data_IF_350542845115
#
_entry.id   IF_350542845115
#
_cell.length_a   1.000
_cell.length_b   1.000
_cell.length_c   1.000
_cell.angle_alpha   90.00
_cell.angle_beta   90.00
_cell.angle_gamma   90.00
#
_symmetry.space_group_name_H-M   'P 1'
#
loop_
_entity.id
_entity.type
_entity.pdbx_description
1 polymer ?
#
# COMPACT_ATOMS: atom_id res chain seq x y z
N UNK A 1 -14.11 -11.05 -19.98
CA UNK A 1 -14.12 -9.73 -18.80
C UNK A 1 -14.89 -10.02 -17.73
N UNK A 2 -14.32 -10.95 -16.76
CA UNK A 2 -14.70 -10.05 -15.32
C UNK A 2 -14.77 -8.79 -14.98
N UNK A 3 -15.91 -8.26 -14.44
CA UNK A 3 -15.45 -6.74 -13.79
C UNK A 3 -15.18 -7.57 -12.31
N UNK A 4 -13.64 -6.71 -11.96
CA UNK A 4 -13.25 -6.70 -10.92
C UNK A 4 -14.51 -5.96 -10.11
N UNK A 5 -15.28 -6.50 -9.38
CA UNK A 5 -16.05 -6.22 -8.25
C UNK A 5 -15.48 -5.66 -7.09
N UNK A 6 -15.30 -4.24 -7.00
CA UNK A 6 -14.31 -3.37 -5.96
C UNK A 6 -14.61 -4.14 -4.74
N UNK A 7 -14.00 -4.57 -3.89
CA UNK A 7 -13.89 -5.00 -2.43
C UNK A 7 -13.78 -4.25 -1.50
N UNK A 8 -14.36 -3.53 -0.63
CA UNK A 8 -13.72 -2.47 0.59
C UNK A 8 -13.29 -3.21 1.63
N UNK A 9 -12.19 -2.53 1.76
CA UNK A 9 -11.16 -2.23 3.44
C UNK A 9 -12.43 -3.17 4.86
N UNK A 10 -11.50 -4.21 4.99
CA UNK A 10 -12.52 -4.43 6.06
C UNK A 10 -11.35 -4.80 6.95
N UNK A 11 -11.87 -4.60 8.02
CA UNK A 11 -10.63 -4.23 9.56
C UNK A 11 -11.82 -4.93 10.73
N UNK A 12 -10.87 -5.38 11.58
CA UNK A 12 -11.57 -5.63 13.17
C UNK A 12 -12.70 -4.50 14.00
N UNK A 13 -10.96 -3.12 13.61
CA UNK A 13 -11.49 -2.05 14.19
C UNK A 13 -12.49 -1.48 13.17
N UNK A 14 -13.78 -1.16 13.22
CA UNK A 14 -14.48 -0.26 12.34
C UNK A 14 -14.28 1.26 12.89
N UNK A 15 -13.61 1.74 13.83
CA UNK A 15 -13.37 2.94 14.00
C UNK A 15 -12.15 3.90 12.68
N UNK A 16 -11.22 2.92 11.84
CA UNK A 16 -10.45 3.33 11.30
C UNK A 16 -10.87 3.65 10.05
N UNK A 17 -11.65 3.24 9.32
CA UNK A 17 -12.14 3.91 7.91
C UNK A 17 -13.28 4.83 8.83
N UNK A 18 -13.64 5.06 9.27
CA UNK A 18 -15.07 6.13 9.78
C UNK A 18 -13.61 7.74 10.44
N UNK A 19 -12.51 7.06 10.85
CA UNK A 19 -11.51 8.27 11.56
C UNK A 19 -10.87 8.69 9.92
N UNK A 20 -10.56 7.84 8.94
CA UNK A 20 -10.10 8.42 7.58
C UNK A 20 -10.83 9.08 6.87
N UNK A 21 -11.89 9.08 7.04
CA UNK A 21 -12.97 9.61 6.35
C UNK A 21 -13.57 11.15 7.16
N UNK A 22 -13.21 11.27 8.63
CA UNK A 22 -13.60 12.54 9.30
C UNK A 22 -12.06 13.29 8.96
N UNK A 23 -10.99 12.77 9.08
CA UNK A 23 -9.81 13.45 8.25
C UNK A 23 -9.29 14.10 7.47
N UNK A 24 -10.19 13.31 6.12
CA UNK A 24 -10.10 13.55 5.01
C UNK A 24 -11.19 14.99 4.77
N UNK A 25 -12.41 14.94 5.56
CA UNK A 25 -13.42 16.01 5.47
C UNK A 25 -12.52 17.29 6.29
N UNK A 26 -11.87 17.25 7.37
CA UNK A 26 -10.92 18.13 7.61
C UNK A 26 -10.14 18.71 7.17
N UNK A 27 -9.33 17.94 5.74
CA UNK A 27 -8.71 18.26 4.99
C UNK A 27 -7.27 17.73 5.52
N UNK A 28 -6.99 16.92 6.09
CA UNK A 28 -6.14 16.36 6.64
C UNK A 28 -4.87 15.50 6.35
N UNK A 29 -3.60 15.20 5.83
CA UNK A 29 -2.66 14.27 5.72
C UNK A 29 -2.56 13.08 6.65
N UNK A 30 -3.09 11.88 5.85
CA UNK A 30 -3.16 10.31 6.76
C UNK A 30 -1.68 9.80 6.49
N UNK A 31 -1.14 9.62 7.40
CA UNK A 31 -0.24 8.86 7.22
C UNK A 31 -0.60 7.21 8.27
N UNK A 32 -0.59 6.34 7.10
CA UNK A 32 -1.20 4.50 7.49
C UNK A 32 0.37 3.80 7.72
N UNK A 33 0.14 3.71 9.30
CA UNK A 33 1.22 2.74 9.73
C UNK A 33 0.92 1.35 10.44
N UNK A 34 1.73 0.12 9.78
CA UNK A 34 1.18 -0.81 10.11
C UNK A 34 2.25 -1.69 9.16
N UNK A 35 2.04 -3.42 9.14
CA UNK A 35 3.02 -4.24 8.81
C UNK A 35 2.93 -4.85 7.25
N UNK A 36 3.66 -5.03 6.74
CA UNK A 36 3.86 -5.31 5.04
C UNK A 36 2.30 -6.26 5.05
N UNK A 37 1.50 -5.95 4.26
CA UNK A 37 0.11 -6.94 3.68
C UNK A 37 -0.82 -6.30 5.16
N UNK A 38 -1.00 -5.16 5.46
CA UNK A 38 -1.62 -5.09 6.50
C UNK A 38 -3.02 -4.72 5.80
N UNK A 39 -3.23 -4.22 4.89
CA UNK A 39 -3.85 -4.16 3.70
C UNK A 39 -4.53 -2.60 3.60
N UNK A 40 -3.39 -1.39 4.12
CA UNK A 40 -2.70 0.19 3.82
C UNK A 40 -3.18 0.59 2.42
N UNK A 41 -2.98 -0.15 1.44
CA UNK A 41 -3.37 0.57 -0.15
C UNK A 41 -4.88 0.07 -0.20
N UNK A 42 -5.53 -0.72 0.27
CA UNK A 42 -6.78 -1.24 0.10
C UNK A 42 -7.55 -0.42 1.17
N UNK A 43 -6.74 0.21 2.09
CA UNK A 43 -8.12 1.32 2.98
C UNK A 43 -7.67 2.68 2.16
N UNK A 44 -7.02 2.73 1.35
CA UNK A 44 -6.69 3.77 0.73
C UNK A 44 -7.62 3.99 -0.81
N UNK A 45 -7.34 2.81 -1.47
CA UNK A 45 -8.18 2.59 -1.98
C UNK A 45 -9.38 2.92 -2.34
N UNK A 46 -10.01 1.96 -0.72
CA UNK A 46 -11.83 1.93 -0.29
C UNK A 46 -11.92 3.23 -0.29
N UNK A 47 -11.17 4.70 0.49
CA UNK A 47 -11.38 5.79 0.79
C UNK A 47 -11.67 6.70 -0.60
N UNK A 48 -10.79 6.22 -1.77
CA UNK A 48 -10.76 6.76 -2.94
C UNK A 48 -12.39 6.64 -3.63
N UNK A 49 -12.65 5.47 -3.40
CA UNK A 49 -13.98 4.59 -4.29
C UNK A 49 -15.13 5.62 -3.67
N UNK A 50 -15.09 5.61 -1.83
CA UNK A 50 -16.10 6.39 -1.33
C UNK A 50 -16.35 7.80 -1.26
N UNK A 51 -15.25 8.55 -1.42
CA UNK A 51 -15.12 9.79 -1.99
C UNK A 51 -15.10 9.95 -3.59
N UNK A 52 -14.82 8.97 -4.54
CA UNK A 52 -15.25 9.22 -5.97
C UNK A 52 -14.05 10.26 -6.47
N UNK A 53 -12.75 10.32 -5.45
CA UNK A 53 -11.85 10.92 -5.86
C UNK A 53 -10.91 10.09 -6.87
N UNK A 54 -10.05 10.27 -7.65
CA UNK A 54 -8.92 9.18 -8.78
C UNK A 54 -7.81 9.62 -7.79
N UNK A 55 -6.89 8.37 -7.49
CA UNK A 55 -6.02 7.94 -6.74
C UNK A 55 -4.82 8.04 -8.03
N UNK A 56 -4.16 8.61 -7.61
CA UNK A 56 -2.72 8.81 -8.46
C UNK A 56 -1.49 7.99 -6.93
N UNK A 57 -1.12 7.04 -7.46
CA UNK A 57 -0.08 6.48 -6.92
C UNK A 57 1.56 6.28 -7.38
N UNK A 58 2.66 6.88 -6.11
CA UNK A 58 3.58 6.49 -6.14
C UNK A 58 4.38 5.79 -5.41
N UNK A 59 5.55 4.85 -5.29
CA UNK A 59 6.50 4.52 -4.47
C UNK A 59 7.89 4.86 -4.15
N UNK A 60 8.24 5.22 -3.14
CA UNK A 60 9.43 5.44 -2.45
C UNK A 60 10.13 4.51 -2.57
N UNK A 61 11.03 4.63 -3.69
CA UNK A 61 11.64 3.92 -3.93
C UNK A 61 13.32 4.21 -3.98
N UNK A 62 14.36 3.85 -3.72
CA UNK A 62 16.06 4.37 -4.03
C UNK A 62 15.91 4.76 -5.32
N UNK A 63 15.45 4.25 -6.20
CA UNK A 63 15.35 5.49 -7.52
C UNK A 63 14.39 6.66 -7.82
N UNK A 64 13.39 6.54 -6.88
CA UNK A 64 12.50 7.76 -7.41
C UNK A 64 13.63 9.05 -7.20
N UNK A 65 12.98 9.65 -8.33
CA UNK A 65 13.71 11.06 -8.14
C UNK A 65 12.67 12.11 -8.25
N UNK A 66 12.96 13.61 -8.87
CA UNK A 66 12.14 14.74 -9.16
C UNK A 66 10.77 14.73 -10.50
N UNK A 67 11.96 13.78 -11.48
CA UNK A 67 11.04 13.96 -13.19
C UNK A 67 9.65 12.89 -12.86
N UNK A 68 9.99 11.68 -11.68
CA UNK A 68 9.09 10.58 -11.59
C UNK A 68 8.20 11.43 -10.86
N UNK A 69 8.75 11.99 -9.83
CA UNK A 69 7.42 12.74 -9.07
C UNK A 69 6.65 13.53 -9.54
N UNK A 70 7.32 14.77 -10.50
CA UNK A 70 6.88 15.73 -11.10
C UNK A 70 6.59 15.62 -12.40
N UNK A 71 7.37 14.68 -13.04
CA UNK A 71 7.18 15.11 -14.68
C UNK A 71 8.49 15.23 -15.48
N UNK A 72 8.15 15.41 -16.78
CA UNK A 72 9.05 15.40 -17.45
C UNK A 72 9.07 16.27 -18.79
N UNK A 73 10.25 16.94 -19.52
CA UNK A 73 9.99 17.27 -20.73
C UNK A 73 10.42 16.63 -21.79
N UNK A 74 9.62 16.32 -22.94
CA UNK A 74 9.14 15.64 -24.24
C UNK A 74 9.43 16.20 -25.14
N UNK A 75 9.39 15.89 -26.10
CA UNK A 75 9.43 16.55 -27.90
C UNK A 75 8.11 15.97 -28.33
N UNK A 76 7.09 16.71 -28.56
CA UNK A 76 6.23 16.34 -29.60
C UNK A 76 5.99 16.68 -31.13
N UNK A 77 5.43 16.23 -31.89
CA UNK A 77 5.18 16.70 -32.76
C UNK A 77 3.70 16.85 -33.14
N UNK A 78 3.88 18.53 -33.70
CA UNK A 78 2.14 19.01 -33.95
C UNK A 78 1.47 18.15 -34.94
N UNK A 79 0.81 18.25 -35.11
CA UNK A 79 -0.44 17.82 -36.39
C UNK A 79 0.59 18.52 -37.72
N UNK A 80 0.83 19.91 -37.73
CA UNK A 80 1.11 20.48 -38.60
C UNK A 80 2.84 20.12 -38.85
N UNK A 81 3.25 19.11 -38.22
CA UNK A 81 4.85 18.55 -38.33
C UNK A 81 6.27 19.38 -37.42
N UNK A 82 5.40 20.12 -36.85
CA UNK A 82 6.61 20.88 -35.87
C UNK A 82 6.89 20.42 -34.44
N UNK A 83 8.10 20.29 -34.25
CA UNK A 83 8.60 19.80 -33.03
C UNK A 83 8.37 20.37 -31.68
N UNK A 84 7.48 20.55 -30.76
CA UNK A 84 7.31 20.99 -29.84
C UNK A 84 7.96 20.74 -28.69
N UNK A 85 8.52 21.93 -27.25
CA UNK A 85 9.01 20.75 -26.26
C UNK A 85 7.89 21.23 -25.26
N UNK A 86 7.37 19.89 -24.97
CA UNK A 86 5.91 20.32 -23.98
C UNK A 86 6.53 19.25 -22.60
N UNK A 87 6.04 19.87 -21.81
CA UNK A 87 6.38 18.87 -20.29
C UNK A 87 4.75 18.22 -20.30
N UNK A 88 5.68 17.19 -19.31
CA UNK A 88 4.35 15.73 -19.14
C UNK A 88 4.29 15.71 -17.18
N UNK A 89 3.13 16.20 -17.04
CA UNK A 89 3.03 16.33 -15.58
C UNK A 89 2.85 15.04 -15.01
N UNK A 90 4.24 14.78 -14.22
CA UNK A 90 4.52 13.37 -13.11
C UNK A 90 2.70 13.35 -12.16
N UNK A 91 3.01 11.95 -11.11
CA UNK A 91 1.47 12.08 -10.51
C UNK A 91 1.29 12.89 -9.79
N UNK A 92 2.21 14.04 -9.00
CA UNK A 92 2.29 14.57 -7.69
C UNK A 92 1.61 15.89 -8.55
N UNK A 93 1.87 15.95 -10.01
CA UNK A 93 1.32 17.82 -10.07
C UNK A 93 -0.02 17.36 -10.45
N UNK A 94 -0.50 15.96 -11.16
CA UNK A 94 -1.50 15.16 -12.04
C UNK A 94 -2.27 15.21 -10.82
N UNK A 95 -2.57 14.83 -9.23
CA UNK A 95 -3.21 14.74 -8.68
C UNK A 95 -3.46 16.27 -7.53
N UNK A 96 -2.44 17.35 -8.17
CA UNK A 96 -2.37 18.56 -7.06
C UNK A 96 -3.29 19.02 -8.19
N UNK A 97 -3.37 19.19 -9.78
CA UNK A 97 -4.23 20.10 -10.36
C UNK A 97 -5.58 19.33 -10.70
N UNK A 98 -5.86 18.15 -10.68
CA UNK A 98 -7.07 17.65 -10.75
C UNK A 98 -7.65 17.67 -9.02
N UNK A 99 -7.32 17.72 -8.48
CA UNK A 99 -7.73 17.98 -7.05
C UNK A 99 -7.73 15.98 -6.62
N UNK A 100 -7.38 15.54 -6.81
CA UNK A 100 -7.55 13.93 -6.71
C UNK A 100 -6.53 13.47 -5.10
N UNK A 101 -6.33 12.05 -5.29
CA UNK A 101 -5.54 11.71 -4.10
C UNK A 101 -4.25 11.04 -4.28
N UNK A 102 -3.41 11.94 -3.51
CA UNK A 102 -2.11 11.17 -3.85
C UNK A 102 -1.65 10.75 -2.77
N UNK A 103 -1.25 9.07 -3.21
CA UNK A 103 -1.54 7.79 -2.77
C UNK A 103 0.51 7.81 -2.33
N UNK A 104 1.37 7.89 -1.26
CA UNK A 104 2.93 7.91 -1.29
C UNK A 104 2.83 6.75 -0.46
N UNK A 105 2.87 5.31 -1.01
CA UNK A 105 4.12 4.02 -0.71
C UNK A 105 5.30 4.30 0.05
N UNK A 106 5.72 3.76 1.18
CA UNK A 106 6.84 3.81 1.63
C UNK A 106 7.28 5.23 1.77
N UNK A 107 6.61 5.66 2.28
CA UNK A 107 7.63 7.39 2.04
C UNK A 107 8.73 7.63 2.91
N UNK A 108 8.69 6.62 4.10
CA UNK A 108 10.09 6.75 4.72
C UNK A 108 11.39 6.39 3.66
N UNK A 109 11.17 5.34 2.90
CA UNK A 109 12.00 5.56 1.91
C UNK A 109 12.67 6.90 0.82
N UNK A 110 12.14 7.75 0.64
CA UNK A 110 11.77 9.18 0.31
C UNK A 110 13.67 9.60 0.52
N UNK A 111 14.32 9.48 -0.50
CA UNK A 111 15.57 10.34 -0.58
C UNK A 111 15.25 11.84 -0.39
N UNK A 112 16.76 12.04 0.78
CA UNK A 112 16.60 13.53 0.96
C UNK A 112 16.50 14.56 -0.33
N UNK A 113 16.71 14.39 -1.64
CA UNK A 113 15.98 15.18 -2.44
C UNK A 113 14.88 15.58 -2.88
N UNK A 114 14.03 14.55 -2.53
CA UNK A 114 13.05 14.55 -3.06
C UNK A 114 12.06 15.38 -1.66
N UNK A 115 12.96 15.27 -0.28
CA UNK A 115 12.07 15.81 0.66
C UNK A 115 11.27 17.10 0.70
N UNK A 116 12.27 18.54 -0.04
CA UNK A 116 11.58 19.66 -0.61
C UNK A 116 10.33 19.09 -1.29
N UNK A 117 10.01 18.60 -2.26
CA UNK A 117 9.26 18.34 -2.97
C UNK A 117 7.95 17.87 -2.38
N UNK A 118 8.01 16.84 -1.27
CA UNK A 118 6.76 16.41 -0.57
C UNK A 118 6.38 17.37 0.62
N UNK A 119 6.91 18.15 1.36
CA UNK A 119 7.54 19.11 2.03
C UNK A 119 6.32 20.06 1.53
N UNK A 120 6.23 20.79 0.09
CA UNK A 120 5.77 21.52 -0.33
C UNK A 120 4.25 21.12 -0.37
N UNK A 121 4.14 19.79 -0.67
CA UNK A 121 2.83 19.21 -1.22
C UNK A 121 1.97 18.82 0.10
N UNK A 122 2.57 18.74 1.32
CA UNK A 122 1.95 18.33 2.16
C UNK A 122 1.72 19.53 3.03
N UNK A 123 2.53 20.64 2.99
CA UNK A 123 2.50 21.61 3.89
C UNK A 123 0.92 22.37 3.73
N UNK A 124 0.21 23.38 4.63
CA UNK A 124 -0.84 23.32 5.01
C UNK A 124 -1.27 24.33 3.34
N UNK A 125 -0.17 25.17 2.95
CA UNK A 125 0.09 25.82 1.85
C UNK A 125 -0.87 24.87 0.63
N UNK A 126 -0.34 23.63 0.50
CA UNK A 126 -0.65 22.83 -0.47
C UNK A 126 0.07 23.53 -2.17
N UNK A 127 0.81 23.81 -1.95
CA UNK A 127 2.12 24.59 -2.81
C UNK A 127 3.55 24.05 -3.32
N UNK A 128 3.71 24.14 -4.50
CA UNK A 128 5.25 23.42 -4.97
C UNK A 128 5.91 24.29 -6.04
N UNK A 129 6.69 24.70 -6.10
CA UNK A 129 7.30 25.32 -7.50
C UNK A 129 8.07 24.15 -8.02
N UNK A 130 7.06 23.77 -9.23
CA UNK A 130 8.15 22.74 -10.56
C UNK A 130 9.28 23.73 -10.53
N UNK A 131 10.61 22.49 -10.44
CA UNK A 131 12.40 23.40 -10.65
C UNK A 131 12.37 23.09 -12.12
N UNK A 132 11.49 22.21 -13.56
CA UNK A 132 11.89 22.46 -14.44
C UNK A 132 10.91 23.04 -14.91
N UNK A 133 10.27 23.71 -15.19
CA UNK A 133 9.18 24.83 -15.68
C UNK A 133 9.55 26.07 -15.18
N UNK A 134 9.29 26.58 -13.71
CA UNK A 134 9.55 27.44 -12.87
C UNK A 134 8.17 27.69 -12.48
N UNK A 135 7.46 26.84 -12.95
CA UNK A 135 5.53 27.15 -12.40
C UNK A 135 5.25 26.67 -11.00
N UNK A 136 4.49 28.11 -10.18
CA UNK A 136 3.63 27.62 -8.86
C UNK A 136 2.69 26.75 -9.02
N UNK A 137 2.50 25.54 -9.00
CA UNK A 137 1.48 25.03 -8.76
C UNK A 137 0.53 24.73 -7.10
N UNK A 138 -0.74 24.88 -7.23
CA UNK A 138 -1.14 24.91 -6.35
C UNK A 138 -1.96 23.98 -6.10
N UNK A 139 -2.80 23.21 -4.94
CA UNK A 139 -3.48 22.29 -5.29
C UNK A 139 -4.71 22.65 -5.24
N UNK A 140 -5.98 21.48 -6.97
CA UNK A 140 -6.87 22.51 -6.75
C UNK A 140 -7.61 21.86 -5.86
N UNK A 141 -9.11 22.16 -5.61
CA UNK A 141 -10.13 21.63 -4.17
C UNK A 141 -10.44 20.28 -4.32
N UNK A 142 -10.34 19.32 -2.99
CA UNK A 142 -10.67 18.11 -3.28
C UNK A 142 -9.35 17.23 -2.99
N UNK A 143 -8.30 18.18 -3.53
CA UNK A 143 -6.74 16.91 -3.47
C UNK A 143 -6.41 16.45 -2.00
N UNK A 144 -5.97 15.40 -1.32
CA UNK A 144 -5.69 14.64 -0.30
C UNK A 144 -4.76 13.91 -0.39
N UNK A 145 -3.73 13.71 0.81
CA UNK A 145 -2.76 13.00 0.75
C UNK A 145 -2.70 11.61 1.86
N UNK A 146 -2.61 10.68 1.53
CA UNK A 146 -2.55 9.22 2.27
C UNK A 146 -1.02 9.10 1.99
N UNK A 147 -0.29 8.87 2.74
CA UNK A 147 1.19 8.12 3.01
C UNK A 147 0.84 6.60 3.62
N UNK A 148 1.99 5.65 3.47
CA UNK A 148 2.01 4.45 3.96
C UNK A 148 3.56 4.44 4.14
N UNK A 149 3.99 3.86 5.58
CA UNK A 149 4.85 3.08 6.11
C UNK A 149 4.73 1.87 6.76
N UNK A 150 5.69 1.15 6.18
CA UNK A 150 5.76 -0.36 6.93
C UNK A 150 6.27 -0.40 8.34
N UNK A 151 6.31 -0.85 9.07
CA UNK A 151 6.90 -1.03 10.74
C UNK A 151 7.40 -2.41 10.82
N UNK A 152 8.40 -2.62 11.38
CA UNK A 152 8.81 -4.13 11.71
C UNK A 152 9.81 -4.25 11.42
N UNK A 153 10.33 -4.08 10.44
CA UNK A 153 11.28 -4.33 9.28
C UNK A 153 12.42 -4.01 9.64
N UNK A 154 13.47 -5.14 9.30
CA UNK A 154 15.05 -4.47 9.73
C UNK A 154 15.38 -4.18 8.17
N UNK A 155 16.32 -2.51 9.07
CA UNK A 155 16.54 -2.09 7.78
C UNK A 155 15.72 -0.88 7.30
N UNK A 156 14.06 -0.69 8.12
CA UNK A 156 13.57 0.47 7.79
C UNK A 156 14.21 1.46 8.50
N UNK A 157 14.20 2.80 7.66
CA UNK A 157 14.64 4.07 8.04
C UNK A 157 13.61 4.64 8.57
N UNK A 158 14.18 5.45 10.07
CA UNK A 158 13.04 5.81 10.23
C UNK A 158 12.51 7.03 9.92
N UNK A 159 11.25 7.79 9.75
CA UNK A 159 10.97 8.74 9.11
C UNK A 159 11.61 9.99 9.61
N UNK A 160 11.84 11.32 8.66
CA UNK A 160 12.37 12.26 9.16
C UNK A 160 10.92 13.08 10.27
N UNK A 161 11.26 13.14 11.15
CA UNK A 161 10.67 14.29 12.31
C UNK A 161 9.44 14.98 11.77
N UNK A 162 10.63 16.46 10.66
CA UNK A 162 9.68 17.47 10.11
C UNK A 162 8.46 17.14 9.19
N UNK A 163 8.89 15.59 8.67
CA UNK A 163 7.65 15.50 7.42
C UNK A 163 6.80 14.77 8.12
N UNK A 164 6.94 13.66 9.63
CA UNK A 164 5.48 13.16 10.21
C UNK A 164 4.84 14.06 10.91
N UNK A 165 5.43 14.90 11.71
CA UNK A 165 4.39 15.94 12.02
C UNK A 165 3.72 16.88 11.01
N UNK A 166 3.43 16.31 9.40
CA UNK A 166 2.76 16.86 9.05
C UNK A 166 1.75 16.01 8.33
N UNK A 167 1.01 14.50 8.86
CA UNK A 167 0.27 14.06 9.18
C UNK A 167 -0.44 13.48 10.32
N UNK A 168 -1.23 13.01 10.38
CA UNK A 168 -1.99 12.15 11.16
C UNK A 168 -2.49 10.81 11.45
N UNK A 169 -1.72 10.20 11.93
CA UNK A 169 -1.67 8.40 11.95
C UNK A 169 -2.37 8.05 12.31
N UNK A 170 -3.02 6.85 11.26
CA UNK A 170 -3.53 5.62 11.23
C UNK A 170 -2.80 4.38 11.57
N UNK A 171 -2.94 3.49 12.63
CA UNK A 171 -2.70 2.23 12.85
C UNK A 171 -3.38 1.28 12.27
N UNK A 172 -2.97 0.76 11.07
CA UNK A 172 -3.51 -0.05 10.33
C UNK A 172 -2.84 -1.80 10.62
N UNK A 173 -3.43 -2.43 11.82
CA UNK A 173 -2.85 -3.59 12.13
C UNK A 173 -2.86 -4.97 11.33
N UNK A 174 -2.53 -5.82 11.71
CA UNK A 174 -2.70 -7.42 11.10
C UNK A 174 -4.32 -7.93 11.47
N UNK A 175 -4.67 -8.51 10.73
CA UNK A 175 -5.85 -8.65 10.46
C UNK A 175 -6.17 -10.60 10.91
N UNK A 176 -6.77 -11.00 12.05
CA UNK A 176 -6.73 -12.08 12.31
C UNK A 176 -8.53 -12.49 12.15
N UNK A 177 -8.45 -13.82 12.83
CA UNK A 177 -9.96 -14.51 12.98
C UNK A 177 -10.81 -14.30 12.12
N UNK A 178 -12.22 -14.17 12.88
CA UNK A 178 -13.35 -13.71 11.72
C UNK A 178 -13.10 -13.00 10.98
N UNK A 179 -12.39 -12.29 10.84
CA UNK A 179 -12.25 -10.54 10.07
C UNK A 179 -11.31 -11.08 9.04
N UNK A 180 -10.40 -11.98 9.04
CA UNK A 180 -9.13 -12.60 8.33
C UNK A 180 -10.14 -13.35 7.26
N UNK A 181 -11.17 -14.48 7.86
CA UNK A 181 -12.15 -14.68 6.89
C UNK A 181 -13.12 -14.57 6.16
N UNK A 182 -13.90 -13.15 6.50
CA UNK A 182 -14.55 -12.52 5.68
C UNK A 182 -13.61 -11.87 4.81
N UNK A 183 -12.53 -11.55 4.74
CA UNK A 183 -11.30 -10.80 3.89
C UNK A 183 -10.98 -12.16 2.95
N UNK A 184 -10.76 -13.24 3.26
CA UNK A 184 -10.22 -14.37 2.21
C UNK A 184 -11.80 -15.22 1.19
N UNK A 185 -12.89 -14.70 2.20
CA UNK A 185 -14.01 -14.78 1.56
C UNK A 185 -14.19 -14.03 0.41
N UNK A 186 -14.06 -12.84 0.65
CA UNK A 186 -14.26 -11.74 -0.06
C UNK A 186 -13.23 -11.19 -1.30
N UNK A 187 -11.93 -11.68 -0.89
CA UNK A 187 -11.45 -11.63 -2.05
C UNK A 187 -10.47 -12.66 -2.45
N UNK A 188 -10.57 -14.36 -2.49
CA UNK A 188 -10.30 -15.00 -2.59
C UNK A 188 -11.66 -15.99 -3.48
N UNK A 189 -10.87 -16.85 -4.60
CA UNK A 189 -11.61 -18.16 -5.04
C UNK A 189 -12.55 -19.00 -4.13
N UNK A 190 -11.85 -19.15 -2.67
CA UNK A 190 -12.00 -19.88 -1.87
C UNK A 190 -13.06 -19.72 -1.19
N UNK A 191 -14.26 -20.80 -1.07
CA UNK A 191 -15.34 -20.55 -0.71
C UNK A 191 -15.66 -21.68 0.82
N UNK A 192 -14.56 -22.65 0.80
CA UNK A 192 -14.80 -23.70 1.58
C UNK A 192 -14.60 -22.99 3.20
N UNK A 193 -15.62 -22.84 3.88
CA UNK A 193 -15.25 -22.46 5.49
C UNK A 193 -14.65 -23.40 6.32
N UNK A 194 -14.12 -24.48 5.99
CA UNK A 194 -13.70 -25.67 6.64
C UNK A 194 -11.80 -25.26 6.59
N UNK A 195 -11.51 -25.04 5.05
CA UNK A 195 -10.14 -24.59 4.44
C UNK A 195 -9.87 -23.54 4.90
N UNK A 196 -10.89 -22.43 4.74
CA UNK A 196 -10.29 -21.10 5.67
C UNK A 196 -10.28 -21.15 7.07
N UNK A 197 -10.44 -21.71 8.27
CA UNK A 197 -10.59 -22.11 9.19
C UNK A 197 -9.19 -22.25 9.43
N UNK A 198 -8.67 -23.32 8.72
CA UNK A 198 -7.34 -24.05 8.57
C UNK A 198 -6.09 -23.01 8.52
N UNK A 199 -6.68 -22.24 7.63
CA UNK A 199 -5.74 -21.28 6.91
C UNK A 199 -5.66 -20.67 8.44
N UNK A 200 -6.63 -20.20 8.41
CA UNK A 200 -6.33 -18.88 9.33
C UNK A 200 -5.60 -19.32 10.58
N UNK A 201 -5.74 -20.79 11.09
CA UNK A 201 -5.61 -21.23 12.27
C UNK A 201 -3.63 -21.54 11.88
N UNK A 202 -3.33 -21.75 10.68
CA UNK A 202 -2.32 -21.66 10.13
C UNK A 202 -1.54 -20.30 10.15
N UNK A 203 -1.98 -19.30 9.65
CA UNK A 203 -1.86 -18.11 9.93
C UNK A 203 -1.09 -17.40 11.32
N UNK A 204 -2.13 -17.75 12.31
CA UNK A 204 -1.87 -17.55 13.55
C UNK A 204 -0.61 -18.31 13.92
N UNK A 205 -0.05 -19.94 13.43
CA UNK A 205 1.03 -20.27 14.13
C UNK A 205 2.62 -19.17 13.13
N UNK A 206 2.42 -18.89 11.83
CA UNK A 206 3.40 -18.15 11.47
C UNK A 206 3.42 -16.83 12.34
N UNK A 207 2.32 -15.85 12.72
CA UNK A 207 2.21 -14.54 13.26
C UNK A 207 3.39 -14.88 14.88
N UNK A 208 2.86 -16.03 15.60
CA UNK A 208 3.52 -16.68 16.50
C UNK A 208 5.10 -16.72 16.67
N UNK A 209 5.24 -17.23 14.84
CA UNK A 209 7.17 -17.71 14.72
C UNK A 209 7.66 -16.49 14.31
N UNK A 210 6.97 -15.35 13.66
CA UNK A 210 7.26 -13.97 13.22
C UNK A 210 7.88 -13.49 14.57
N UNK A 211 6.91 -13.44 15.36
CA UNK A 211 6.93 -12.52 16.83
C UNK A 211 8.17 -13.43 17.60
N UNK A 212 8.42 -14.60 17.46
CA UNK A 212 9.67 -15.19 18.23
C UNK A 212 10.82 -15.13 17.60
N UNK A 213 10.99 -14.35 15.98
CA UNK A 213 12.24 -14.26 15.03
C UNK A 213 12.64 -15.14 14.68
N UNK A 214 11.65 -16.59 14.37
CA UNK A 214 12.08 -17.63 13.39
C UNK A 214 11.44 -17.45 11.87
N UNK A 215 10.45 -16.43 11.44
CA UNK A 215 10.36 -16.24 10.26
C UNK A 215 10.25 -14.60 9.98
N UNK A 216 10.14 -14.56 9.17
CA UNK A 216 10.36 -12.63 8.24
C UNK A 216 8.65 -12.51 8.29
N UNK A 217 8.74 -11.31 8.41
CA UNK A 217 7.39 -10.92 8.51
C UNK A 217 6.75 -11.00 6.89
N UNK A 218 7.16 -11.58 5.80
CA UNK A 218 6.92 -11.47 4.58
C UNK A 218 5.51 -12.73 4.60
N UNK A 219 6.31 -13.54 5.28
CA UNK A 219 5.74 -15.15 5.26
C UNK A 219 4.40 -15.26 5.86
N UNK A 220 3.95 -14.07 6.53
CA UNK A 220 2.76 -13.91 7.33
C UNK A 220 1.44 -13.01 6.63
N UNK A 221 2.02 -12.79 5.45
CA UNK A 221 1.42 -11.73 4.92
C UNK A 221 0.24 -11.46 4.32
N UNK A 222 -1.18 -11.14 4.17
CA UNK A 222 -2.66 -11.33 4.11
C UNK A 222 -2.14 -11.42 2.07
N UNK A 223 -1.87 -10.60 1.45
CA UNK A 223 -1.32 -11.32 -0.16
C UNK A 223 -0.66 -12.49 -0.35
N UNK A 224 0.00 -13.00 0.60
CA UNK A 224 0.23 -14.39 -0.01
C UNK A 224 -1.13 -15.78 0.90
N UNK A 225 -1.54 -15.08 1.56
CA UNK A 225 -2.68 -16.17 2.40
C UNK A 225 -4.18 -15.68 0.91
N UNK A 226 -3.71 -14.86 0.33
CA UNK A 226 -5.00 -14.54 -0.72
C UNK A 226 -4.91 -15.35 -2.06
N UNK A 227 -3.65 -15.37 -2.60
CA UNK A 227 -2.38 -16.16 -3.57
C UNK A 227 -2.88 -18.06 -2.85
N UNK A 228 -2.64 -17.71 -1.69
CA UNK A 228 -2.81 -19.14 -1.47
C UNK A 228 -4.38 -19.90 -1.59
N UNK A 229 -4.93 -19.15 -0.90
CA UNK A 229 -6.38 -19.67 -0.90
C UNK A 229 -6.79 -19.61 -1.98
N UNK A 230 -6.74 -18.62 -3.23
CA UNK A 230 -6.81 -18.60 -4.80
C UNK A 230 -6.19 -20.46 -5.29
N UNK A 231 -5.18 -20.61 -5.13
CA UNK A 231 -4.28 -21.70 -5.33
C UNK A 231 -4.99 -22.97 -4.82
N UNK A 232 -5.17 -23.10 -4.09
CA UNK A 232 -5.99 -23.72 -2.97
C UNK A 232 -7.13 -24.84 -3.68
N UNK A 233 -7.89 -24.01 -4.72
CA UNK A 233 -9.21 -24.45 -5.24
C UNK A 233 -8.75 -24.94 -6.61
N UNK A 234 -7.14 -25.10 -6.70
CA UNK A 234 -7.27 -25.72 -7.93
C UNK A 234 -5.92 -26.58 -7.84
N UNK A 235 -5.25 -26.95 -6.62
CA UNK A 235 -4.53 -27.97 -6.37
C UNK A 235 -4.35 -27.94 -4.70
N UNK A 236 -3.85 -29.16 -4.13
CA UNK A 236 -3.31 -29.27 -2.82
C UNK A 236 -2.50 -28.25 -2.05
N UNK A 237 -3.53 -27.94 -0.85
CA UNK A 237 -3.13 -27.21 -0.24
C UNK A 237 -1.75 -26.92 0.13
N UNK A 238 -1.07 -27.77 0.47
CA UNK A 238 0.07 -28.12 0.44
C UNK A 238 1.20 -27.56 -0.29
N UNK A 239 0.54 -27.99 -1.57
CA UNK A 239 1.41 -27.29 -2.74
C UNK A 239 1.43 -25.92 -3.02
N UNK A 240 -0.18 -25.26 -2.89
CA UNK A 240 -0.17 -23.72 -2.38
C UNK A 240 0.98 -23.25 -1.89
N UNK A 241 0.91 -23.82 -0.17
CA UNK A 241 1.65 -23.36 0.70
C UNK A 241 3.35 -23.45 0.11
N UNK A 242 3.47 -24.38 -0.55
CA UNK A 242 4.91 -24.18 -1.27
C UNK A 242 5.19 -23.12 -1.90
N UNK A 243 4.32 -22.83 -3.21
CA UNK A 243 4.19 -21.97 -4.23
C UNK A 243 4.74 -20.63 -3.70
N UNK A 244 3.57 -20.35 -2.80
CA UNK A 244 3.19 -18.69 -2.37
C UNK A 244 4.18 -18.19 -1.01
N UNK A 245 4.59 -19.13 -0.16
CA UNK A 245 5.42 -18.84 0.95
C UNK A 245 6.70 -19.18 0.83
N UNK A 246 6.70 -20.91 0.88
CA UNK A 246 8.34 -21.53 0.99
C UNK A 246 8.99 -21.26 -0.36
N UNK A 247 8.58 -21.32 -1.34
CA UNK A 247 9.77 -21.07 -2.61
C UNK A 247 10.23 -19.56 -2.55
N UNK A 248 9.78 -18.49 -1.93
CA UNK A 248 10.03 -16.90 -1.74
C UNK A 248 11.26 -17.03 -0.56
N UNK A 249 11.22 -17.65 -0.10
CA UNK A 249 11.96 -17.53 1.58
C UNK A 249 13.48 -18.02 1.46
N UNK A 250 14.46 -17.65 1.37
CA UNK A 250 15.79 -18.01 1.07
C UNK A 250 16.28 -18.10 2.62
N UNK A 251 16.24 -18.59 3.57
CA UNK A 251 16.57 -19.57 4.45
C UNK A 251 15.54 -20.55 4.74
N UNK A 252 16.69 -22.03 4.65
CA UNK A 252 16.02 -23.29 5.15
C UNK A 252 15.70 -23.40 6.22
N UNK A 253 15.94 -22.95 7.11
CA UNK A 253 15.11 -22.88 8.68
C UNK A 253 14.33 -22.56 8.83
N UNK A 254 13.69 -21.20 8.03
CA UNK A 254 12.71 -20.66 7.95
C UNK A 254 11.35 -21.86 7.32
N UNK A 255 11.72 -22.25 5.79
CA UNK A 255 10.91 -22.98 4.67
C UNK A 255 10.97 -24.22 6.12
N UNK A 256 11.41 -24.67 6.34
CA UNK A 256 11.39 -25.89 7.71
C UNK A 256 10.65 -25.58 8.88
N UNK A 257 10.15 -24.34 9.01
CA UNK A 257 9.87 -24.27 10.09
C UNK A 257 8.18 -23.87 9.65
N UNK A 258 8.39 -23.44 8.46
CA UNK A 258 7.17 -23.70 7.67
C UNK A 258 6.18 -24.62 7.37
N UNK A 259 6.67 -25.43 6.76
CA UNK A 259 6.89 -27.28 6.44
C UNK A 259 6.41 -27.88 7.78
N UNK A 260 6.82 -27.68 8.52
CA UNK A 260 6.26 -28.17 10.24
C UNK A 260 5.05 -27.49 10.69
N UNK A 261 4.73 -26.54 10.27
CA UNK A 261 3.36 -25.78 10.56
C UNK A 261 2.21 -26.20 9.78
N UNK A 262 2.69 -26.76 8.69
CA UNK A 262 1.82 -26.98 7.22
C UNK A 262 1.33 -28.52 7.72
N UNK A 263 1.99 -29.50 8.42
CA UNK A 263 1.72 -30.87 9.13
C UNK A 263 0.83 -30.18 9.76
N UNK A 264 0.63 -29.31 10.59
CA UNK A 264 0.46 -29.46 12.20
C UNK A 264 -1.36 -29.40 11.91
N UNK A 265 -1.29 -28.58 10.72
CA UNK A 265 -2.40 -28.13 10.59
C UNK A 265 -3.60 -28.43 9.32
N UNK A 266 -2.82 -29.28 8.07
CA UNK A 266 -3.41 -29.69 7.13
C UNK A 266 -2.78 -30.97 7.04
#
# INVERSE_FOLDING_TARGET
MMKEQFTSYINSDETVLGDAEKLFALNKNILLKGPTGSGKTKLAETLSHITQLPMHQINCSVDLDAESLLGFKTIKTSEEGHQEIVFIDGPVIKAMREGHILYIDEINMAKPETLPILNGVLDYRRQLTNPFTGEVIKAAPGFKVIAAINEGYVGTLPMNEALKNRFVVINVDYIDGDTLHDVIKAQSLLQDDRLIHQIIKFNEDLHTMTQQGQLSEEAASIRALIDMSDLATVMPIERAIQRTIIDKLEDEREQQAIMNAVELNF
#
